data_IF_738990714597
#
_entry.id   IF_738990714597
#
_cell.length_a   1.000
_cell.length_b   1.000
_cell.length_c   1.000
_cell.angle_alpha   90.00
_cell.angle_beta   90.00
_cell.angle_gamma   90.00
#
_symmetry.space_group_name_H-M   'P 1'
#
loop_
_entity.id
_entity.type
_entity.pdbx_description
1 polymer ?
#
# COMPACT_ATOMS: atom_id res chain seq x y z
N UNK A 1 2.70 22.05 11.33
CA UNK A 1 2.27 22.38 9.70
C UNK A 1 3.60 21.94 8.36
N UNK A 2 4.91 22.18 8.89
CA UNK A 2 6.28 22.04 8.37
C UNK A 2 6.35 20.12 8.13
N UNK A 3 6.07 19.72 8.85
CA UNK A 3 6.32 18.47 8.89
C UNK A 3 4.94 17.73 7.90
N UNK A 4 4.05 18.34 7.78
CA UNK A 4 3.37 17.69 7.03
C UNK A 4 3.19 17.97 5.26
N UNK A 5 4.39 19.45 4.60
CA UNK A 5 4.71 19.39 3.85
C UNK A 5 5.52 18.86 3.14
N UNK A 6 6.32 18.10 4.25
CA UNK A 6 7.89 16.82 3.74
C UNK A 6 7.17 15.83 3.12
N UNK A 7 5.92 15.27 4.23
CA UNK A 7 5.47 14.07 4.01
C UNK A 7 4.95 13.75 3.12
N UNK A 8 4.42 15.29 2.05
CA UNK A 8 3.76 15.00 1.02
C UNK A 8 4.14 15.82 0.03
N UNK A 9 5.47 16.15 -0.21
CA UNK A 9 6.19 16.60 -0.94
C UNK A 9 5.66 16.30 -2.31
N UNK A 10 5.78 14.83 -2.54
CA UNK A 10 5.73 14.59 -3.84
C UNK A 10 3.99 14.51 -4.35
N UNK A 11 3.15 14.50 -3.42
CA UNK A 11 1.80 15.11 -3.86
C UNK A 11 1.42 16.64 -4.19
N UNK A 12 2.39 17.04 -3.45
CA UNK A 12 2.11 18.23 -3.66
C UNK A 12 2.75 19.22 -5.64
N UNK A 13 4.10 18.74 -5.64
CA UNK A 13 4.72 18.58 -6.72
C UNK A 13 3.69 18.17 -8.12
N UNK A 14 2.80 17.29 -7.99
CA UNK A 14 2.28 16.59 -8.72
C UNK A 14 0.89 17.16 -9.43
N UNK A 15 0.11 17.68 -8.37
CA UNK A 15 -1.12 18.21 -8.60
C UNK A 15 -1.40 19.29 -6.96
N UNK A 16 -0.75 19.92 -6.93
CA UNK A 16 -0.41 21.19 -5.83
C UNK A 16 -1.55 20.86 -5.15
N UNK A 17 -1.65 21.68 -4.23
CA UNK A 17 -2.51 21.71 -2.39
C UNK A 17 -4.34 21.42 -2.91
N UNK A 18 -4.64 21.80 -4.16
CA UNK A 18 -6.44 21.94 -4.15
C UNK A 18 -6.11 20.32 -4.82
N UNK A 19 -4.86 19.79 -5.40
CA UNK A 19 -4.88 18.60 -6.07
C UNK A 19 -5.18 17.09 -5.37
N UNK A 20 -4.05 17.39 -4.63
CA UNK A 20 -4.02 16.74 -2.79
C UNK A 20 -5.18 17.00 -2.08
N UNK A 21 -6.19 17.88 -1.87
CA UNK A 21 -6.86 17.93 -1.57
C UNK A 21 -8.67 17.34 -1.62
N UNK A 22 -9.00 17.24 -3.25
CA UNK A 22 -9.49 16.79 -3.52
C UNK A 22 -9.17 15.37 -3.94
N UNK A 23 -8.10 14.80 -4.38
CA UNK A 23 -7.99 13.45 -4.54
C UNK A 23 -8.27 12.59 -3.26
N UNK A 24 -7.98 12.96 -1.55
CA UNK A 24 -8.35 12.91 -0.27
C UNK A 24 -10.04 12.94 -0.56
N UNK A 25 -10.78 13.64 -0.86
CA UNK A 25 -12.36 13.27 -0.60
C UNK A 25 -12.80 12.30 -1.61
N UNK A 26 -12.01 12.67 -2.91
CA UNK A 26 -12.63 11.47 -3.65
C UNK A 26 -11.78 9.73 -3.29
N UNK A 27 -11.06 9.54 -2.80
CA UNK A 27 -10.83 8.35 -2.17
C UNK A 27 -11.36 8.41 -1.18
N UNK A 28 -11.65 9.00 -0.10
CA UNK A 28 -12.40 8.62 0.99
C UNK A 28 -14.06 7.86 1.29
N UNK A 29 -14.50 8.91 -0.24
CA UNK A 29 -15.85 8.31 -0.75
C UNK A 29 -15.34 7.35 -1.77
N UNK A 30 -14.91 6.78 -2.53
CA UNK A 30 -15.00 6.00 -3.06
C UNK A 30 -14.53 4.53 -1.85
N UNK A 31 -13.55 4.83 -0.90
CA UNK A 31 -13.34 3.56 -0.07
C UNK A 31 -14.44 3.24 0.36
N UNK A 32 -15.15 4.63 1.38
CA UNK A 32 -16.66 4.10 2.13
C UNK A 32 -17.38 3.29 1.43
N UNK A 33 -17.41 3.72 0.23
CA UNK A 33 -18.47 2.31 -0.80
C UNK A 33 -18.18 0.78 -0.34
N UNK A 34 -16.88 0.61 -0.92
CA UNK A 34 -16.25 -0.54 -0.87
C UNK A 34 -16.54 -1.16 0.66
N UNK A 35 -15.69 -0.37 1.47
CA UNK A 35 -16.00 -1.03 3.26
C UNK A 35 -17.80 -1.25 3.18
N UNK A 36 -18.15 -0.17 2.90
CA UNK A 36 -19.76 -0.23 3.15
C UNK A 36 -20.98 -1.39 2.70
N UNK A 37 -19.92 -2.30 1.22
CA UNK A 37 -20.25 -3.00 0.68
C UNK A 37 -19.71 -4.45 1.20
N UNK A 38 -18.65 -4.29 1.67
CA UNK A 38 -17.47 -5.73 2.56
C UNK A 38 -18.35 -5.78 3.72
N UNK A 39 -19.13 -4.59 4.57
CA UNK A 39 -19.60 -4.91 5.67
C UNK A 39 -20.79 -5.55 5.49
N UNK A 40 -21.61 -5.41 5.00
CA UNK A 40 -23.09 -6.18 4.48
C UNK A 40 -22.83 -7.87 4.51
N UNK A 41 -21.68 -8.26 3.40
CA UNK A 41 -21.24 -9.26 3.37
C UNK A 41 -20.52 -10.14 4.85
N UNK A 42 -19.84 -9.08 5.70
CA UNK A 42 -19.50 -9.46 6.81
C UNK A 42 -20.49 -9.94 7.68
N UNK A 43 -21.27 -8.77 7.44
CA UNK A 43 -22.75 -9.21 8.55
C UNK A 43 -23.86 -10.46 8.16
N UNK A 44 -23.32 -11.06 7.26
CA UNK A 44 -23.93 -12.25 6.34
C UNK A 44 -23.34 -13.37 6.57
N UNK A 45 -22.05 -13.64 6.60
CA UNK A 45 -21.63 -14.68 7.02
C UNK A 45 -19.97 -14.26 7.75
N UNK A 46 -20.37 -14.11 9.09
CA UNK A 46 -18.82 -14.03 9.50
C UNK A 46 -17.98 -15.16 9.70
N UNK A 47 -17.37 -15.23 8.62
CA UNK A 47 -16.39 -16.73 8.68
C UNK A 47 -15.06 -16.30 8.40
N UNK A 48 -14.11 -16.99 9.31
CA UNK A 48 -12.86 -16.86 9.16
C UNK A 48 -11.95 -16.76 7.97
N UNK A 49 -12.85 -17.50 6.51
CA UNK A 49 -12.16 -17.37 5.42
C UNK A 49 -11.92 -16.03 4.39
N UNK A 50 -12.18 -14.85 4.97
CA UNK A 50 -12.13 -13.82 4.60
C UNK A 50 -12.52 -13.40 3.15
N UNK A 51 -11.72 -12.58 2.37
CA UNK A 51 -13.30 -12.05 1.06
C UNK A 51 -13.15 -13.33 -0.27
N UNK A 52 -11.63 -14.26 -0.25
CA UNK A 52 -11.74 -14.78 -1.05
C UNK A 52 -13.00 -16.28 -1.17
N UNK A 53 -13.00 -16.63 0.30
CA UNK A 53 -14.49 -17.42 0.84
C UNK A 53 -15.91 -17.03 0.73
N UNK A 54 -16.00 -15.14 1.08
CA UNK A 54 -17.55 -14.42 0.25
C UNK A 54 -17.28 -15.18 -1.17
N UNK A 55 -16.26 -14.37 -1.56
CA UNK A 55 -16.26 -14.81 -3.46
C UNK A 55 -16.37 -16.19 -3.62
N UNK A 56 -16.00 -17.28 -3.05
CA UNK A 56 -16.16 -18.81 -3.24
C UNK A 56 -17.82 -18.72 -2.63
N UNK A 57 -18.81 -18.31 -1.75
CA UNK A 57 -20.03 -18.41 -1.31
C UNK A 57 -21.12 -17.76 -2.15
N UNK A 58 -20.84 -16.95 -2.64
CA UNK A 58 -21.85 -16.00 -2.99
C UNK A 58 -21.70 -15.81 -4.99
N UNK A 59 -20.57 -16.70 -5.27
CA UNK A 59 -20.22 -16.65 -7.07
C UNK A 59 -21.34 -17.80 -7.70
N UNK A 60 -21.22 -17.60 -8.90
CA UNK A 60 -22.04 -18.64 -9.55
C UNK A 60 -21.02 -19.80 -9.78
N UNK A 61 -21.16 -21.18 -9.73
CA UNK A 61 -20.30 -22.34 -9.51
C UNK A 61 -19.45 -22.78 -10.70
N UNK A 62 -19.65 -21.53 -12.08
CA UNK A 62 -19.08 -21.27 -13.37
C UNK A 62 -18.09 -20.64 -12.76
N UNK A 63 -17.71 -19.37 -12.21
CA UNK A 63 -16.81 -18.80 -11.87
C UNK A 63 -16.34 -18.77 -10.52
N UNK A 64 -16.81 -19.34 -9.67
CA UNK A 64 -16.12 -19.27 -8.22
C UNK A 64 -15.11 -20.04 -8.02
N UNK A 65 -14.12 -20.89 -8.85
CA UNK A 65 -13.12 -20.91 -8.61
C UNK A 65 -12.28 -19.93 -8.66
N UNK A 66 -12.34 -19.46 -10.31
CA UNK A 66 -11.39 -18.65 -11.16
C UNK A 66 -11.28 -17.22 -10.13
N UNK A 67 -12.96 -16.63 -9.95
CA UNK A 67 -12.40 -15.48 -9.01
C UNK A 67 -12.04 -15.55 -7.62
N UNK A 68 -12.09 -16.78 -7.02
CA UNK A 68 -11.40 -16.95 -5.79
C UNK A 68 -10.23 -17.42 -5.63
N UNK A 69 -9.58 -17.26 -6.72
CA UNK A 69 -7.98 -17.78 -6.70
C UNK A 69 -7.33 -16.41 -7.22
N UNK A 70 -8.20 -15.25 -7.98
CA UNK A 70 -7.77 -14.17 -8.16
C UNK A 70 -7.67 -13.32 -6.73
N UNK A 71 -8.70 -13.36 -5.81
CA UNK A 71 -9.13 -12.38 -4.85
C UNK A 71 -8.04 -13.23 -3.89
N UNK A 72 -7.79 -14.39 -3.77
CA UNK A 72 -6.59 -14.84 -2.68
C UNK A 72 -4.98 -13.91 -3.39
N UNK A 73 -5.00 -14.13 -3.93
CA UNK A 73 -3.52 -13.81 -5.05
C UNK A 73 -3.74 -12.25 -5.10
N UNK A 74 -4.32 -11.47 -4.73
CA UNK A 74 -4.57 -9.88 -4.67
C UNK A 74 -3.81 -9.65 -3.63
N UNK A 75 -5.06 -10.69 -2.62
CA UNK A 75 -4.67 -10.53 -0.91
C UNK A 75 -2.86 -10.73 -0.18
N UNK A 76 -2.38 -12.06 -1.22
CA UNK A 76 -0.78 -12.47 -1.05
C UNK A 76 -0.39 -11.21 -1.52
N UNK A 77 -0.45 -10.68 -2.83
CA UNK A 77 0.32 -9.91 -3.24
C UNK A 77 0.38 -8.20 -2.55
N UNK A 78 -1.01 -7.86 -1.51
CA UNK A 78 -1.08 -6.36 -1.09
C UNK A 78 -0.10 -6.80 0.69
N UNK A 79 -0.23 -8.12 0.94
CA UNK A 79 0.72 -8.40 1.98
C UNK A 79 2.54 -8.67 1.96
N UNK A 80 2.76 -8.88 0.71
CA UNK A 80 3.67 -8.83 0.03
C UNK A 80 3.95 -7.59 -0.20
N UNK A 81 3.81 -6.47 -0.75
CA UNK A 81 3.76 -5.28 -1.14
C UNK A 81 4.10 -4.34 0.37
N UNK A 82 2.70 -4.80 0.98
CA UNK A 82 3.10 -4.05 2.51
C UNK A 82 4.08 -4.07 3.23
N UNK A 83 4.90 -5.68 3.24
CA UNK A 83 5.95 -5.79 4.08
C UNK A 83 7.36 -5.34 3.27
N UNK A 84 7.09 -5.11 2.04
CA UNK A 84 8.38 -4.88 1.32
C UNK A 84 8.11 -3.20 1.98
N UNK A 85 7.22 -2.64 1.73
CA UNK A 85 7.36 -0.81 2.41
C UNK A 85 8.21 -0.31 2.86
N UNK A 86 8.16 -1.07 4.33
CA UNK A 86 8.45 -0.62 5.36
C UNK A 86 10.09 -0.77 5.33
N UNK A 87 10.98 -1.91 5.01
CA UNK A 87 12.23 -1.53 4.85
C UNK A 87 12.91 -0.62 3.63
N UNK A 88 11.78 -0.59 2.65
CA UNK A 88 12.05 0.55 1.31
C UNK A 88 12.01 1.83 1.85
N UNK A 89 10.92 1.90 3.12
CA UNK A 89 10.77 2.74 3.67
C UNK A 89 12.79 3.94 4.67
N UNK A 90 12.70 2.64 5.27
CA UNK A 90 13.85 2.88 5.84
C UNK A 90 15.32 3.08 5.47
N UNK A 91 15.61 2.07 4.44
CA UNK A 91 16.69 1.95 3.79
C UNK A 91 16.66 3.32 2.59
N UNK A 92 15.48 4.01 2.36
CA UNK A 92 15.74 5.65 1.54
C UNK A 92 16.23 6.90 2.79
N UNK A 93 15.18 6.32 4.01
CA UNK A 93 15.81 7.35 4.92
C UNK A 93 17.87 6.72 5.66
N UNK A 94 17.73 5.84 5.16
CA UNK A 94 19.24 5.88 6.08
C UNK A 94 20.00 6.18 4.63
N UNK A 95 20.06 6.44 3.32
CA UNK A 95 20.60 6.43 2.28
C UNK A 95 20.59 8.24 2.32
N UNK A 96 19.44 8.50 2.57
CA UNK A 96 19.14 10.34 3.22
C UNK A 96 20.16 10.45 4.14
N UNK A 97 20.31 9.86 5.59
CA UNK A 97 21.04 10.40 6.52
C UNK A 97 22.46 10.28 5.83
N UNK A 98 22.89 9.41 5.10
CA UNK A 98 24.34 9.55 4.89
C UNK A 98 24.82 10.78 3.84
N UNK A 99 23.87 11.18 3.09
CA UNK A 99 23.95 12.18 2.12
C UNK A 99 24.12 13.45 3.10
N UNK A 100 22.95 13.24 3.71
CA UNK A 100 23.22 14.88 5.14
C UNK A 100 24.55 14.71 5.41
N UNK A 101 25.20 13.76 6.25
CA UNK A 101 26.49 13.47 6.83
C UNK A 101 27.82 13.52 5.69
N UNK A 102 27.72 13.14 4.58
CA UNK A 102 29.00 13.79 3.87
C UNK A 102 28.41 14.03 2.75
N UNK A 103 28.60 15.18 2.40
CA UNK A 103 28.33 16.27 1.20
C UNK A 103 29.04 15.50 -0.46
N UNK A 104 29.81 15.11 -0.13
CA UNK A 104 30.90 14.36 -1.03
C UNK A 104 29.99 12.98 -1.71
N UNK A 105 29.01 12.65 -0.84
CA UNK A 105 28.02 11.47 -1.51
C UNK A 105 27.38 11.32 -2.38
N UNK A 106 27.32 10.94 -3.80
CA UNK A 106 26.46 10.43 -4.70
C UNK A 106 25.42 9.88 -4.50
N UNK A 107 24.47 9.52 -4.46
CA UNK A 107 23.37 8.48 -4.01
C UNK A 107 22.87 7.64 -5.20
N UNK A 108 23.51 6.77 -5.25
CA UNK A 108 23.43 6.06 -6.13
C UNK A 108 22.12 4.61 -5.99
N UNK A 109 20.86 4.71 -6.84
CA UNK A 109 19.11 3.77 -6.70
C UNK A 109 20.07 2.55 -6.03
N UNK A 110 21.17 1.46 -6.65
CA UNK A 110 21.69 0.42 -6.23
C UNK A 110 21.78 0.31 -4.64
N UNK A 111 22.05 1.38 -4.37
CA UNK A 111 22.65 1.72 -2.52
C UNK A 111 21.92 1.28 -1.97
N UNK A 112 20.52 1.79 -2.23
CA UNK A 112 18.68 1.91 -1.86
C UNK A 112 19.13 0.39 -1.54
N UNK A 113 19.14 -0.30 -2.49
CA UNK A 113 18.32 -1.75 -3.25
C UNK A 113 18.90 -2.60 -2.11
N UNK A 114 20.67 -2.68 -2.00
CA UNK A 114 21.04 -3.00 -0.98
C UNK A 114 20.64 -2.81 0.82
N UNK A 115 20.38 -1.71 0.60
CA UNK A 115 20.05 -0.97 2.23
C UNK A 115 18.33 -1.71 2.66
N UNK A 116 18.23 -1.57 1.65
CA UNK A 116 16.62 -2.73 1.82
C UNK A 116 16.95 -4.22 2.23
N UNK A 117 17.94 -4.58 1.39
CA UNK A 117 17.98 -6.45 1.39
C UNK A 117 18.48 -6.13 3.05
N UNK A 118 19.42 -5.75 3.35
CA UNK A 118 19.79 -5.38 4.95
C UNK A 118 19.13 -5.41 5.84
N UNK A 119 18.12 -4.49 5.44
CA UNK A 119 17.10 -4.53 5.87
C UNK A 119 15.78 -5.84 6.56
N UNK A 120 15.99 -5.91 5.58
CA UNK A 120 15.20 -7.79 5.30
C UNK A 120 15.51 -8.86 5.48
N UNK A 121 17.24 -8.26 5.96
CA UNK A 121 18.03 -9.68 6.11
C UNK A 121 17.75 -9.48 7.97
N UNK A 122 17.76 -8.68 8.47
CA UNK A 122 18.37 -8.45 10.02
C UNK A 122 16.14 -8.65 10.85
#
# INVERSE_FOLDING_TARGET
MVTFYFSNYQGLENGGLAGMFWSYIWTFIGFGFIIASLSERASIAPTDGGQYHWVSEFCSPRYQKFLSYITGWMSVLELQSGTASGPFLTGTIIQGLISVRNPDYDPKGWQGTLLLFLMVLV
#
